data_IF_737448130705
#
_entry.id   IF_737448130705
#
_cell.length_a   1.000
_cell.length_b   1.000
_cell.length_c   1.000
_cell.angle_alpha   90.00
_cell.angle_beta   90.00
_cell.angle_gamma   90.00
#
_symmetry.space_group_name_H-M   'P 1'
#
loop_
_entity.id
_entity.type
_entity.pdbx_description
1 polymer ?
#
# COMPACT_ATOMS: atom_id res chain seq x y z
N UNK A 1 -18.89 -5.33 14.54
CA UNK A 1 -17.47 -5.54 14.17
C UNK A 1 -17.16 -5.80 13.03
N UNK A 2 -16.53 -5.19 12.08
CA UNK A 2 -16.06 -5.88 10.48
C UNK A 2 -15.04 -6.97 10.78
N UNK A 3 -15.12 -8.02 10.29
CA UNK A 3 -13.84 -9.10 10.71
C UNK A 3 -13.33 -8.98 9.05
N UNK A 4 -12.00 -8.70 9.71
CA UNK A 4 -10.65 -8.86 8.51
C UNK A 4 -11.30 -10.00 7.84
N UNK A 5 -11.63 -9.82 6.34
CA UNK A 5 -11.33 -11.12 5.37
C UNK A 5 -10.63 -11.85 5.36
N UNK A 6 -10.38 -13.28 5.10
CA UNK A 6 -9.69 -14.04 4.89
C UNK A 6 -9.59 -14.26 3.41
N UNK A 7 -7.95 -14.56 3.14
CA UNK A 7 -7.67 -14.31 1.51
C UNK A 7 -8.85 -15.38 0.86
N UNK A 8 -8.92 -16.59 1.26
CA UNK A 8 -9.86 -17.51 0.81
C UNK A 8 -11.63 -17.06 0.96
N UNK A 9 -11.27 -15.89 1.52
CA UNK A 9 -12.94 -15.93 1.36
C UNK A 9 -13.08 -14.58 0.09
N UNK A 10 -11.64 -14.03 0.20
CA UNK A 10 -12.19 -12.54 -1.13
C UNK A 10 -11.93 -13.61 -2.04
N UNK A 11 -11.63 -15.16 -2.42
CA UNK A 11 -10.81 -15.91 -3.82
C UNK A 11 -12.35 -16.30 -4.10
N UNK A 12 -12.91 -16.93 -3.05
CA UNK A 12 -14.11 -17.25 -3.22
C UNK A 12 -15.27 -16.47 -3.14
N UNK A 13 -15.62 -15.11 -2.83
CA UNK A 13 -15.86 -13.57 -3.12
C UNK A 13 -15.94 -13.47 -4.85
N UNK A 14 -14.78 -13.42 -5.26
CA UNK A 14 -14.50 -13.31 -6.64
C UNK A 14 -15.14 -14.97 -7.97
N UNK A 15 -14.96 -16.10 -7.36
CA UNK A 15 -15.15 -17.31 -8.07
C UNK A 15 -17.22 -17.06 -7.70
N UNK A 16 -17.58 -16.63 -6.72
CA UNK A 16 -18.71 -17.06 -6.85
C UNK A 16 -19.46 -15.37 -7.55
N UNK A 17 -18.85 -14.49 -7.86
CA UNK A 17 -19.45 -13.31 -8.34
C UNK A 17 -19.04 -13.05 -10.15
N UNK A 18 -17.63 -13.49 -10.01
CA UNK A 18 -17.39 -13.45 -11.72
C UNK A 18 -17.02 -15.14 -12.16
N UNK A 19 -17.24 -16.20 -11.52
CA UNK A 19 -16.72 -17.46 -11.91
C UNK A 19 -15.42 -17.71 -12.43
N UNK A 20 -15.13 -19.05 -12.20
CA UNK A 20 -13.93 -19.68 -12.23
C UNK A 20 -12.60 -19.20 -13.44
N UNK A 21 -13.33 -18.84 -14.58
CA UNK A 21 -12.77 -17.83 -15.11
C UNK A 21 -12.21 -16.89 -15.06
N UNK A 22 -12.80 -16.20 -13.78
CA UNK A 22 -11.81 -14.55 -13.42
C UNK A 22 -11.15 -14.50 -12.00
N UNK A 23 -10.78 -15.87 -11.50
CA UNK A 23 -10.00 -16.40 -10.48
C UNK A 23 -8.74 -15.15 -10.69
N UNK A 24 -8.18 -14.75 -9.75
CA UNK A 24 -6.83 -13.98 -9.58
C UNK A 24 -5.85 -15.14 -9.30
N UNK A 25 -4.55 -15.06 -9.68
CA UNK A 25 -3.65 -15.86 -9.88
C UNK A 25 -3.12 -15.60 -8.55
N UNK A 26 -3.04 -14.66 -8.11
CA UNK A 26 -2.43 -14.40 -6.32
C UNK A 26 -3.32 -13.38 -5.90
N UNK A 27 -3.04 -13.61 -4.27
CA UNK A 27 -3.87 -12.11 -3.68
C UNK A 27 -3.01 -11.92 -2.55
N UNK A 28 -2.29 -10.95 -2.46
CA UNK A 28 -1.49 -10.16 -1.82
C UNK A 28 -2.13 -9.13 -0.40
N UNK A 29 -1.60 -9.45 0.39
CA UNK A 29 -2.24 -8.29 1.76
C UNK A 29 -1.81 -7.44 1.86
N UNK A 30 -2.56 -6.14 1.74
CA UNK A 30 -1.57 -4.83 1.42
C UNK A 30 -2.17 -4.21 2.86
N UNK A 31 -2.37 -4.32 3.95
CA UNK A 31 -3.02 -3.95 5.00
C UNK A 31 -3.51 -1.85 5.18
N UNK A 32 -4.79 -1.48 5.21
CA UNK A 32 -5.82 -2.78 5.31
C UNK A 32 -6.41 -3.33 4.10
N UNK A 33 -5.91 -2.80 2.58
CA UNK A 33 -6.27 -3.64 1.61
C UNK A 33 -5.83 -4.93 0.96
N UNK A 34 -6.13 -5.43 -0.40
CA UNK A 34 -5.64 -6.34 -0.53
C UNK A 34 -5.35 -5.53 -1.59
N UNK A 35 -3.88 -6.53 -2.66
CA UNK A 35 -4.17 -6.89 -3.98
C UNK A 35 -4.52 -7.98 -4.67
N UNK A 36 -5.16 -7.97 -5.88
CA UNK A 36 -5.71 -8.79 -6.65
C UNK A 36 -4.48 -9.18 -7.81
N UNK A 37 -3.95 -10.18 -8.36
CA UNK A 37 -3.12 -10.42 -9.42
C UNK A 37 -3.99 -10.78 -10.83
N UNK A 38 -3.91 -10.79 -11.81
CA UNK A 38 -4.86 -11.48 -12.31
C UNK A 38 -3.81 -11.99 -13.76
N UNK A 39 -4.63 -13.31 -14.57
CA UNK A 39 -3.60 -13.92 -15.57
C UNK A 39 -3.77 -12.71 -16.76
N UNK A 40 -4.78 -12.15 -17.35
CA UNK A 40 -4.53 -11.19 -18.17
C UNK A 40 -5.47 -9.58 -17.90
N UNK A 41 -5.57 -8.91 -18.45
CA UNK A 41 -5.72 -7.45 -18.63
C UNK A 41 -7.16 -7.87 -18.24
N UNK A 42 -7.56 -8.44 -19.49
CA UNK A 42 -9.19 -8.20 -20.12
C UNK A 42 -9.86 -9.23 -18.74
N UNK A 43 -9.37 -9.90 -18.11
CA UNK A 43 -9.70 -10.38 -16.48
C UNK A 43 -10.12 -9.48 -15.48
N UNK A 44 -8.82 -8.89 -15.17
CA UNK A 44 -8.59 -7.95 -14.82
C UNK A 44 -9.60 -6.93 -14.91
N UNK A 45 -10.03 -6.25 -16.09
CA UNK A 45 -10.55 -5.09 -16.71
C UNK A 45 -12.20 -5.70 -16.30
N UNK A 46 -12.76 -7.01 -16.47
CA UNK A 46 -14.18 -7.55 -15.97
C UNK A 46 -14.50 -7.57 -14.57
N UNK A 47 -13.61 -7.70 -13.40
CA UNK A 47 -13.87 -7.80 -12.64
C UNK A 47 -13.92 -6.21 -11.72
N UNK A 48 -12.91 -5.43 -12.69
CA UNK A 48 -12.69 -4.04 -12.16
C UNK A 48 -14.21 -3.14 -12.47
N UNK A 49 -15.24 -3.91 -13.60
CA UNK A 49 -16.23 -2.86 -13.82
C UNK A 49 -17.40 -2.99 -13.11
N UNK A 50 -17.35 -4.14 -12.12
CA UNK A 50 -18.20 -4.29 -11.41
C UNK A 50 -18.21 -3.37 -9.83
N UNK A 51 -16.95 -2.93 -9.33
CA UNK A 51 -16.68 -1.70 -9.00
C UNK A 51 -16.60 -1.61 -7.37
N UNK A 52 -17.43 -2.86 -6.77
CA UNK A 52 -17.54 -3.88 -5.66
C UNK A 52 -17.49 -4.96 -5.62
N UNK A 53 -17.17 -5.92 -4.63
CA UNK A 53 -17.35 -7.31 -4.34
C UNK A 53 -17.79 -7.66 -2.40
N UNK A 54 -18.77 -8.27 -2.77
CA UNK A 54 -19.58 -8.87 -1.63
C UNK A 54 -18.95 -9.96 -1.37
N UNK A 55 -18.22 -10.04 0.34
CA UNK A 55 -18.30 -11.65 0.60
C UNK A 55 -19.61 -11.53 2.05
N UNK A 56 -19.45 -12.77 2.66
CA UNK A 56 -20.29 -13.22 3.58
C UNK A 56 -20.27 -12.11 4.79
N UNK A 57 -19.52 -11.95 5.20
CA UNK A 57 -19.39 -10.53 6.25
C UNK A 57 -18.34 -9.48 5.98
N UNK A 58 -18.08 -9.11 4.54
CA UNK A 58 -17.50 -7.91 4.05
C UNK A 58 -18.19 -7.14 2.42
N UNK A 59 -17.88 -6.47 2.50
CA UNK A 59 -17.52 -5.26 1.18
C UNK A 59 -16.39 -4.90 0.81
N UNK A 60 -15.98 -5.36 -0.24
CA UNK A 60 -14.59 -4.44 -0.89
C UNK A 60 -14.90 -3.58 -1.90
N UNK A 61 -14.31 -2.24 -1.83
CA UNK A 61 -14.62 -1.50 -3.40
C UNK A 61 -13.40 -2.10 -4.20
N UNK A 62 -13.31 -2.16 -5.54
CA UNK A 62 -12.54 -2.66 -6.36
C UNK A 62 -12.29 -1.27 -6.96
N UNK A 63 -10.37 -0.92 -7.14
CA UNK A 63 -9.69 0.19 -7.78
C UNK A 63 -8.79 0.12 -8.28
N UNK A 64 -8.31 0.34 -9.52
CA UNK A 64 -7.28 0.26 -10.19
C UNK A 64 -5.93 0.38 -9.14
N UNK A 65 -4.97 -0.70 -9.09
CA UNK A 65 -3.78 -0.60 -8.45
C UNK A 65 -2.91 0.37 -9.12
N UNK A 66 -2.52 1.90 -8.38
CA UNK A 66 -1.44 3.09 -8.70
C UNK A 66 -0.33 2.63 -7.82
N UNK A 67 0.87 2.94 -8.68
CA UNK A 67 2.53 3.23 -7.54
C UNK A 67 1.95 4.81 -6.37
N UNK A 68 0.92 5.38 -6.70
CA UNK A 68 0.66 6.06 -5.92
C UNK A 68 0.24 6.12 -4.14
N UNK A 69 -0.84 4.49 -4.32
CA UNK A 69 -1.02 4.02 -3.07
C UNK A 69 0.61 3.67 -2.55
N UNK A 70 1.69 3.56 -2.95
CA UNK A 70 2.55 2.87 -2.13
C UNK A 70 3.07 4.44 -1.58
N UNK A 71 2.91 5.42 -2.05
CA UNK A 71 3.66 7.15 -1.31
C UNK A 71 2.49 7.75 -0.73
N UNK A 72 2.82 7.90 0.69
CA UNK A 72 2.85 8.73 1.24
C UNK A 72 3.05 10.34 0.79
N UNK A 73 1.96 10.61 0.42
CA UNK A 73 1.84 12.19 0.31
C UNK A 73 2.29 13.35 1.16
N UNK A 74 3.56 13.12 1.69
CA UNK A 74 3.53 13.81 3.33
C UNK A 74 4.18 14.96 2.96
N UNK A 75 3.46 16.47 3.66
CA UNK A 75 3.76 17.54 3.47
C UNK A 75 4.82 17.76 3.42
N UNK A 76 5.75 18.25 2.65
CA UNK A 76 7.34 19.29 2.72
C UNK A 76 7.63 19.94 4.02
N UNK A 77 7.11 20.31 4.76
CA UNK A 77 6.48 20.79 6.28
C UNK A 77 7.02 19.64 7.17
N UNK A 78 6.99 18.50 7.21
CA UNK A 78 6.70 17.25 7.75
C UNK A 78 8.11 17.14 8.72
N UNK A 79 7.69 17.26 9.74
CA UNK A 79 9.34 17.31 11.03
C UNK A 79 9.51 15.79 10.82
N UNK A 80 11.14 15.80 9.88
CA UNK A 80 11.79 14.82 9.82
C UNK A 80 12.96 14.28 11.35
N UNK A 81 12.66 13.23 11.92
CA UNK A 81 13.89 12.74 12.94
C UNK A 81 14.70 11.32 12.02
N UNK A 82 16.18 12.61 12.31
CA UNK A 82 17.35 11.52 11.36
C UNK A 82 18.58 11.00 12.87
N UNK A 83 18.07 9.88 12.90
CA UNK A 83 18.88 9.00 13.56
C UNK A 83 20.21 8.76 12.67
N UNK A 84 21.62 9.18 13.61
CA UNK A 84 22.92 9.43 13.22
C UNK A 84 23.46 8.32 14.13
N UNK A 85 23.97 7.49 13.41
CA UNK A 85 25.27 6.40 13.81
C UNK A 85 26.29 6.49 13.08
N UNK A 86 27.28 6.11 13.99
CA UNK A 86 29.23 5.73 13.54
C UNK A 86 29.66 7.25 13.60
N UNK A 87 28.67 8.26 13.63
CA UNK A 87 30.02 9.43 13.90
C UNK A 87 30.86 9.48 15.06
N UNK A 88 32.09 9.80 14.17
CA UNK A 88 33.53 9.75 15.33
C UNK A 88 33.47 10.62 16.68
N UNK A 89 33.86 10.30 17.65
CA UNK A 89 33.75 11.45 18.93
C UNK A 89 34.05 12.72 18.15
N UNK A 90 34.88 13.09 17.77
CA UNK A 90 35.69 14.65 17.79
C UNK A 90 34.64 14.94 16.43
N UNK A 91 33.86 14.36 15.53
CA UNK A 91 32.43 14.38 14.60
C UNK A 91 31.46 15.01 14.72
N UNK A 92 31.00 14.59 16.40
CA UNK A 92 29.86 14.84 16.51
C UNK A 92 29.31 15.67 17.29
N UNK A 93 30.01 17.27 17.17
CA UNK A 93 30.13 18.50 17.94
C UNK A 93 28.32 19.07 17.39
N UNK A 94 27.80 19.22 17.99
CA UNK A 94 26.35 19.89 17.62
C UNK A 94 26.52 21.13 16.38
N UNK A 95 28.01 21.49 17.04
CA UNK A 95 28.16 22.93 15.49
C UNK A 95 28.48 22.16 14.00
N UNK A 96 28.94 20.98 14.19
CA UNK A 96 29.41 20.38 13.14
C UNK A 96 28.42 19.83 11.85
N UNK A 97 27.56 19.15 12.55
CA UNK A 97 26.29 18.66 12.12
C UNK A 97 24.92 19.97 12.00
N UNK A 98 24.97 20.43 12.67
CA UNK A 98 24.10 21.83 12.56
C UNK A 98 24.46 22.42 10.43
N UNK A 99 25.83 22.66 10.13
CA UNK A 99 26.27 23.25 9.66
C UNK A 99 26.13 22.39 8.15
N UNK A 100 26.52 21.28 8.27
CA UNK A 100 26.25 19.94 7.35
C UNK A 100 24.64 19.63 7.00
N UNK A 101 23.58 20.23 8.03
CA UNK A 101 22.38 19.79 8.02
C UNK A 101 21.64 21.98 7.61
N UNK A 102 22.87 22.48 7.58
CA UNK A 102 22.32 23.90 7.01
C UNK A 102 21.55 23.84 5.95
N UNK A 103 21.88 23.35 4.86
CA UNK A 103 21.26 23.76 3.34
C UNK A 103 19.82 22.80 3.44
N UNK A 104 19.68 22.27 4.18
CA UNK A 104 18.65 21.66 4.16
C UNK A 104 17.34 22.05 5.24
N UNK A 105 17.86 22.77 6.36
CA UNK A 105 16.98 23.47 6.86
C UNK A 105 16.19 24.51 6.57
N UNK A 106 16.12 24.34 5.13
CA UNK A 106 15.26 25.68 4.78
C UNK A 106 14.05 25.21 3.82
N UNK A 107 13.14 24.16 4.20
CA UNK A 107 11.48 23.93 4.12
C UNK A 107 10.68 24.43 5.32
#
# INVERSE_FOLDING_TARGET
>A
MHTKPLLKDIYLAVQNRYGASAQPTKIASFPPDFILYFPTPHIRETVLSHGSMEGPNFTLSLSPWTNEYRCQKIPYNTMVAVNTEGIPPQASVKECLSTLLRPYRNI
#
